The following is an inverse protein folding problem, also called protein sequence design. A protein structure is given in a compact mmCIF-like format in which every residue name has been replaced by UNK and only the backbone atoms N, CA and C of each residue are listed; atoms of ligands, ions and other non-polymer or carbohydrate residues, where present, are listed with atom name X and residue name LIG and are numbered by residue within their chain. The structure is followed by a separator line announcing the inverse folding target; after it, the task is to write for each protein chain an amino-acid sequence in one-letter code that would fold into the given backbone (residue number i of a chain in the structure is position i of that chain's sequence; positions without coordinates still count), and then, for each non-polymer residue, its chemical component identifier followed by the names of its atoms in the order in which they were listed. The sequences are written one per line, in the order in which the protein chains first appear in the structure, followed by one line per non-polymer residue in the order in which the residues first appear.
data_IF_397759262069
#
_entry.id   IF_397759262069
#
_cell.length_a   1.000
_cell.length_b   1.000
_cell.length_c   1.000
_cell.angle_alpha   90.00
_cell.angle_beta   90.00
_cell.angle_gamma   90.00
#
_symmetry.space_group_name_H-M   'P 1'
#
loop_
_entity.id
_entity.type
_entity.pdbx_description
1 polymer ?
#
# COMPACT_ATOMS: atom_id res chain seq x y z
N UNK A 1 47.68 15.68 7.95
CA UNK A 1 47.48 16.86 6.45
C UNK A 1 46.04 17.26 6.24
N UNK A 2 45.98 18.68 6.16
CA UNK A 2 44.91 19.12 6.32
C UNK A 2 44.46 19.49 4.58
N UNK A 3 43.51 19.37 3.99
CA UNK A 3 42.90 19.77 2.62
C UNK A 3 41.47 19.80 2.97
N UNK A 4 41.24 21.51 3.38
CA UNK A 4 39.65 22.58 3.26
C UNK A 4 39.84 22.85 1.37
N UNK A 5 38.41 22.66 1.25
CA UNK A 5 38.15 23.08 -0.17
C UNK A 5 36.97 24.01 0.12
N UNK A 6 36.91 25.13 -0.04
CA UNK A 6 35.84 25.84 0.18
C UNK A 6 34.70 26.68 -1.34
N UNK A 7 33.16 27.11 -0.98
CA UNK A 7 33.04 28.06 -1.37
C UNK A 7 32.06 28.10 -2.36
N UNK A 8 30.92 28.76 -2.07
CA UNK A 8 29.89 28.85 -3.59
C UNK A 8 29.76 28.47 -4.38
N UNK A 9 28.22 28.15 -4.95
CA UNK A 9 27.43 29.43 -5.98
C UNK A 9 25.99 28.52 -5.93
N UNK A 10 25.47 29.42 -5.67
CA UNK A 10 24.08 30.10 -5.67
C UNK A 10 23.44 29.88 -7.23
N UNK A 11 21.67 30.72 -6.93
CA UNK A 11 20.85 29.98 -7.48
C UNK A 11 20.83 30.27 -9.04
N UNK A 12 20.23 29.95 -9.17
CA UNK A 12 19.07 30.30 -10.97
C UNK A 12 17.89 29.47 -11.26
N UNK A 13 16.60 30.25 -10.64
CA UNK A 13 15.08 30.06 -10.80
C UNK A 13 15.11 30.36 -12.14
N UNK A 14 14.99 29.72 -13.20
CA UNK A 14 14.79 29.74 -14.69
C UNK A 14 13.10 29.94 -14.46
N UNK A 15 12.61 31.14 -14.39
CA UNK A 15 11.13 31.53 -14.58
C UNK A 15 10.66 31.89 -16.03
N UNK A 16 10.24 30.32 -16.90
CA UNK A 16 9.65 30.83 -18.22
C UNK A 16 8.26 31.06 -17.92
N UNK A 17 8.28 32.60 -17.77
CA UNK A 17 7.44 33.15 -19.13
C UNK A 17 6.61 33.34 -20.07
N UNK A 18 5.87 32.07 -20.31
CA UNK A 18 5.19 31.48 -21.62
C UNK A 18 4.24 32.86 -21.90
N UNK A 19 4.22 33.81 -22.97
CA UNK A 19 3.54 34.93 -23.07
C UNK A 19 2.45 34.53 -23.98
N UNK A 20 1.48 34.73 -23.61
CA UNK A 20 0.00 34.58 -24.30
C UNK A 20 -0.02 35.74 -25.92
N UNK A 21 -0.09 34.90 -27.04
CA UNK A 21 -0.62 35.08 -28.17
C UNK A 21 -1.96 34.83 -28.49
N UNK A 22 -3.07 35.57 -27.80
CA UNK A 22 -4.21 35.83 -28.28
C UNK A 22 -4.27 35.98 -29.78
N UNK A 23 -4.60 35.17 -30.50
CA UNK A 23 -5.79 35.30 -31.56
C UNK A 23 -7.13 34.70 -31.34
N UNK A 24 -8.20 36.22 -31.93
CA UNK A 24 -9.77 35.46 -31.89
C UNK A 24 -9.42 35.22 -33.33
N UNK A 25 -10.50 34.87 -34.43
CA UNK A 25 -11.87 34.27 -33.39
C UNK A 25 -11.74 33.14 -34.73
N UNK A 26 -12.73 31.90 -33.98
CA UNK A 26 -13.83 31.35 -34.91
C UNK A 26 -14.61 30.40 -34.40
N UNK A 27 -15.51 30.86 -34.47
CA UNK A 27 -16.94 30.02 -33.57
C UNK A 27 -16.75 28.55 -33.65
N UNK A 28 -16.35 28.05 -32.43
CA UNK A 28 -16.54 26.26 -32.05
C UNK A 28 -16.47 26.71 -29.92
N UNK A 29 -17.89 26.31 -29.70
CA UNK A 29 -17.98 26.49 -28.15
C UNK A 29 -17.66 24.59 -27.86
N UNK A 30 -16.48 24.32 -27.96
CA UNK A 30 -16.09 22.79 -27.41
C UNK A 30 -15.26 22.98 -25.92
N UNK A 31 -16.65 23.28 -24.87
CA UNK A 31 -16.17 22.85 -23.68
C UNK A 31 -15.31 21.89 -23.06
N UNK A 32 -13.54 22.20 -23.30
CA UNK A 32 -13.00 20.71 -22.95
C UNK A 32 -13.12 19.71 -21.33
N UNK A 33 -13.77 18.94 -21.84
CA UNK A 33 -14.20 18.49 -20.65
C UNK A 33 -12.78 17.79 -20.10
N UNK A 34 -12.53 18.31 -19.18
CA UNK A 34 -11.34 18.13 -18.43
C UNK A 34 -11.71 16.80 -17.46
N UNK A 35 -11.15 15.63 -18.30
CA UNK A 35 -11.09 13.99 -17.97
C UNK A 35 -11.24 13.98 -16.66
N UNK A 36 -12.74 13.78 -16.01
CA UNK A 36 -12.68 13.66 -14.48
C UNK A 36 -11.87 12.58 -14.31
N UNK A 37 -10.77 12.53 -13.28
CA UNK A 37 -10.22 12.27 -12.47
C UNK A 37 -10.51 11.11 -12.38
N UNK A 38 -10.25 9.47 -12.71
CA UNK A 38 -10.79 8.45 -12.11
C UNK A 38 -10.25 8.22 -10.25
N UNK A 39 -10.86 8.10 -9.39
CA UNK A 39 -10.93 7.76 -8.52
C UNK A 39 -9.44 6.53 -8.23
N UNK A 40 -8.88 7.25 -8.27
CA UNK A 40 -6.81 6.18 -7.65
C UNK A 40 -7.50 5.38 -5.95
N UNK A 41 -7.30 4.71 -6.50
CA UNK A 41 -7.42 3.57 -5.46
C UNK A 41 -8.55 2.30 -5.56
N UNK A 42 -8.79 1.39 -4.80
CA UNK A 42 -9.37 0.26 -4.99
C UNK A 42 -10.98 0.66 -5.39
N UNK A 43 -11.67 0.17 -5.82
CA UNK A 43 -13.05 -0.16 -5.96
C UNK A 43 -13.53 -0.63 -4.68
N UNK A 44 -15.03 0.07 -3.86
CA UNK A 44 -15.46 -0.38 -2.98
C UNK A 44 -15.36 -2.29 -2.96
N UNK A 45 -15.60 -2.88 -4.34
CA UNK A 45 -15.69 -4.17 -4.14
C UNK A 45 -14.43 -5.01 -3.37
N UNK A 46 -13.46 -4.08 -4.12
CA UNK A 46 -12.46 -4.91 -3.89
C UNK A 46 -11.62 -4.43 -2.59
N UNK A 47 -12.09 -3.20 -2.26
CA UNK A 47 -11.92 -2.65 -0.80
C UNK A 47 -12.15 -3.83 -0.23
N UNK A 48 -13.52 -4.18 0.04
CA UNK A 48 -14.43 -4.85 1.02
C UNK A 48 -13.65 -6.68 0.55
N UNK A 49 -13.18 -6.90 -0.23
CA UNK A 49 -12.14 -8.16 -0.24
C UNK A 49 -10.58 -8.09 0.21
N UNK A 50 -10.34 -6.74 0.34
CA UNK A 50 -9.02 -6.41 1.01
C UNK A 50 -8.84 -6.08 2.57
N UNK A 51 -10.54 -5.90 3.37
CA UNK A 51 -10.20 -5.80 4.39
C UNK A 51 -11.03 -7.27 5.09
N UNK A 52 -11.65 -8.11 4.21
CA UNK A 52 -11.84 -9.13 4.37
C UNK A 52 -10.45 -10.31 4.33
N UNK A 53 -9.63 -10.38 3.10
CA UNK A 53 -8.15 -10.66 3.58
C UNK A 53 -7.29 -10.06 4.76
N UNK A 54 -7.45 -9.03 5.24
CA UNK A 54 -6.81 -8.66 5.76
C UNK A 54 -7.17 -8.81 7.44
N UNK A 55 -8.18 -8.72 7.57
CA UNK A 55 -9.13 -9.84 8.94
C UNK A 55 -8.58 -11.25 9.12
N UNK A 56 -8.81 -11.92 8.22
CA UNK A 56 -8.15 -13.02 8.02
C UNK A 56 -6.56 -13.32 8.21
N UNK A 57 -5.68 -12.48 7.54
CA UNK A 57 -4.61 -12.54 8.25
C UNK A 57 -4.45 -11.86 10.21
N UNK A 58 -4.90 -11.16 9.89
CA UNK A 58 -4.90 -10.80 11.48
C UNK A 58 -5.39 -11.93 12.76
N UNK A 59 -6.61 -12.27 12.26
CA UNK A 59 -7.07 -13.68 12.88
C UNK A 59 -5.93 -14.93 12.79
N UNK A 60 -5.62 -15.04 11.64
CA UNK A 60 -4.38 -16.23 11.82
C UNK A 60 -3.38 -15.75 12.40
N UNK A 61 -2.90 -14.63 12.65
CA UNK A 61 -1.90 -13.51 13.50
C UNK A 61 -2.16 -13.71 14.85
N UNK A 62 -2.83 -13.80 14.86
CA UNK A 62 -3.46 -13.85 16.93
C UNK A 62 -3.75 -15.22 16.42
N UNK A 63 -3.58 -16.19 15.54
CA UNK A 63 -4.26 -17.36 16.01
C UNK A 63 -5.20 -18.04 16.58
N UNK A 64 -6.07 -17.16 15.78
CA UNK A 64 -7.78 -17.19 16.59
C UNK A 64 -8.57 -17.04 14.51
N UNK A 65 -9.87 -17.75 14.81
CA UNK A 65 -10.59 -17.82 13.72
C UNK A 65 -9.44 -19.18 13.06
N UNK A 66 -9.98 -19.29 11.24
CA UNK A 66 -9.70 -20.72 10.24
C UNK A 66 -8.01 -20.15 10.32
N UNK A 67 -7.14 -21.34 9.88
CA UNK A 67 -5.70 -20.77 9.44
C UNK A 67 -5.62 -20.45 8.39
N UNK A 68 -4.83 -19.58 7.83
CA UNK A 68 -4.89 -19.14 6.41
C UNK A 68 -4.10 -20.60 5.04
N UNK A 69 -5.14 -21.10 4.29
CA UNK A 69 -5.00 -21.78 3.53
C UNK A 69 -4.50 -21.43 1.99
N UNK A 70 -3.82 -22.53 1.59
CA UNK A 70 -3.54 -21.84 0.09
C UNK A 70 -4.14 -21.67 -1.08
N UNK A 71 -5.51 -21.84 -0.79
CA UNK A 71 -6.89 -21.11 -1.92
C UNK A 71 -6.88 -19.30 -1.03
N UNK A 72 -6.38 -19.11 -0.53
CA UNK A 72 -6.85 -17.97 -0.05
C UNK A 72 -5.14 -17.18 -0.79
N UNK A 73 -4.19 -17.84 -0.92
CA UNK A 73 -3.38 -17.43 -1.96
C UNK A 73 -3.27 -17.02 -3.28
N UNK A 74 -2.65 -16.14 -4.12
CA UNK A 74 -2.65 -16.69 -5.78
C UNK A 74 -1.56 -17.29 -6.12
N UNK A 75 -1.40 -18.32 -7.09
CA UNK A 75 -0.57 -19.41 -7.14
C UNK A 75 0.64 -18.31 -7.63
N UNK A 76 1.22 -17.53 -8.09
CA UNK A 76 2.48 -16.46 -8.01
C UNK A 76 3.01 -16.41 -6.06
N UNK A 77 1.98 -15.78 -5.57
CA UNK A 77 1.92 -16.14 -4.20
C UNK A 77 2.76 -17.36 -3.54
N UNK A 78 1.86 -18.27 -3.66
CA UNK A 78 2.11 -19.51 -3.09
C UNK A 78 3.35 -20.41 -3.58
N UNK A 79 4.05 -19.67 -5.08
CA UNK A 79 5.38 -20.11 -5.40
C UNK A 79 6.80 -19.59 -4.25
N UNK A 80 6.50 -18.72 -3.90
CA UNK A 80 7.42 -17.73 -3.25
C UNK A 80 7.25 -18.08 -1.64
N UNK A 81 6.14 -18.39 -1.09
CA UNK A 81 5.74 -18.63 0.60
C UNK A 81 4.68 -19.72 0.31
N UNK A 82 5.03 -20.65 0.28
CA UNK A 82 3.99 -22.10 0.66
C UNK A 82 3.02 -21.30 1.83
N UNK A 83 1.27 -21.68 2.56
CA UNK A 83 0.69 -21.11 3.36
C UNK A 83 1.06 -21.56 4.54
N UNK A 84 1.78 -22.97 4.88
CA UNK A 84 2.69 -23.31 6.29
C UNK A 84 3.20 -22.42 6.63
N UNK A 85 4.60 -22.40 5.34
CA UNK A 85 6.13 -20.90 5.70
C UNK A 85 4.79 -19.58 6.37
N UNK A 86 3.75 -18.85 5.67
CA UNK A 86 2.96 -18.01 5.95
C UNK A 86 2.31 -18.06 7.44
N UNK A 87 1.93 -18.98 7.89
CA UNK A 87 1.18 -19.50 9.25
C UNK A 87 2.79 -19.34 10.27
N UNK A 88 3.79 -20.29 9.88
CA UNK A 88 4.86 -20.18 10.48
C UNK A 88 5.46 -18.52 10.74
N UNK A 89 5.52 -17.69 9.89
CA UNK A 89 6.09 -16.54 9.77
C UNK A 89 5.32 -15.62 10.93
N UNK A 90 3.53 -15.51 10.62
CA UNK A 90 2.67 -15.34 11.21
C UNK A 90 2.85 -15.44 12.98
N UNK A 91 3.01 -16.83 12.77
CA UNK A 91 3.62 -17.00 14.60
C UNK A 91 4.73 -16.23 14.86
N UNK A 92 5.58 -16.18 14.32
CA UNK A 92 6.66 -16.07 14.72
C UNK A 92 6.83 -14.43 14.94
N UNK A 93 5.85 -13.91 14.07
CA UNK A 93 5.87 -12.11 14.45
C UNK A 93 5.15 -12.03 15.60
N UNK A 94 3.89 -12.86 15.82
CA UNK A 94 3.03 -12.57 17.35
C UNK A 94 4.02 -13.20 18.23
N UNK A 95 5.00 -13.88 18.33
CA UNK A 95 5.80 -14.12 19.27
C UNK A 95 6.59 -13.38 19.57
N UNK A 96 7.00 -12.26 18.87
CA UNK A 96 8.02 -11.38 18.68
C UNK A 96 7.48 -9.92 19.10
N UNK A 97 5.91 -9.69 18.70
CA UNK A 97 5.77 -8.12 18.68
C UNK A 97 3.76 -8.59 19.64
N UNK A 98 3.71 -9.63 20.04
CA UNK A 98 2.65 -9.55 20.72
C UNK A 98 1.48 -9.99 20.76
N UNK A 99 0.13 -9.56 20.75
CA UNK A 99 -0.92 -9.20 20.61
C UNK A 99 -1.62 -8.21 19.42
N UNK A 100 -1.54 -8.41 18.46
CA UNK A 100 -2.40 -7.11 17.64
C UNK A 100 -3.64 -6.70 17.47
N UNK A 101 -4.16 -5.20 17.04
CA UNK A 101 -5.10 -5.15 16.45
C UNK A 101 -5.02 -4.18 15.68
N UNK A 102 -6.59 -3.59 14.81
CA UNK A 102 -6.32 -2.99 13.32
C UNK A 102 -5.97 -1.62 14.26
N UNK A 103 -5.05 -0.49 13.98
CA UNK A 103 -4.86 0.87 14.61
C UNK A 103 -5.44 1.56 13.22
N UNK A 104 -5.72 1.14 11.68
CA UNK A 104 -5.78 2.47 10.56
C UNK A 104 -5.52 1.33 9.99
N UNK A 105 -6.45 2.39 8.46
CA UNK A 105 -6.37 1.90 7.03
C UNK A 105 -5.16 2.71 6.38
N UNK A 106 -4.45 2.92 5.80
CA UNK A 106 -3.48 4.11 4.51
C UNK A 106 -4.45 3.56 3.60
N UNK A 107 -5.00 4.92 2.50
CA UNK A 107 -5.33 4.48 1.32
C UNK A 107 -4.40 4.38 0.30
N UNK A 108 -4.21 3.66 -0.22
CA UNK A 108 -3.24 3.27 -2.09
C UNK A 108 -4.08 4.09 -3.12
N UNK A 109 -3.06 4.29 -3.87
CA UNK A 109 -3.44 4.94 -4.56
C UNK A 109 -3.68 3.53 -6.14
N UNK A 110 -2.88 2.40 -5.60
CA UNK A 110 -3.16 1.27 -6.42
C UNK A 110 -4.07 0.51 -6.30
N UNK A 111 -5.11 0.20 -7.67
CA UNK A 111 -6.33 -0.32 -7.29
C UNK A 111 -6.76 -1.52 -7.08
N UNK A 112 -5.76 -2.14 -6.33
CA UNK A 112 -6.05 -3.60 -5.90
C UNK A 112 -5.48 -3.84 -4.83
N UNK A 113 -4.57 -2.66 -4.16
CA UNK A 113 -3.71 -2.85 -3.02
C UNK A 113 -3.94 -1.89 -1.59
N UNK A 114 -3.53 -2.16 -0.35
CA UNK A 114 -4.53 -0.73 0.57
C UNK A 114 -3.27 -1.66 1.61
N UNK A 115 -2.83 -0.63 2.23
CA UNK A 115 -2.15 -0.47 3.60
C UNK A 115 -2.66 -0.49 4.99
N UNK A 116 -2.34 -1.25 6.04
CA UNK A 116 -2.85 -1.24 7.07
C UNK A 116 -1.90 -0.79 8.12
N UNK A 117 -2.14 -0.35 9.00
CA UNK A 117 -1.16 -0.32 10.80
C UNK A 117 -1.71 -1.17 11.71
N UNK A 118 -1.00 -1.99 12.43
CA UNK A 118 -1.52 -2.69 12.97
C UNK A 118 -0.87 -2.19 14.69
N UNK A 119 -1.68 -2.13 15.30
CA UNK A 119 -1.20 -1.69 16.77
C UNK A 119 -0.90 -3.00 17.50
N UNK A 120 0.03 -3.04 17.96
CA UNK A 120 0.94 -4.90 18.56
C UNK A 120 1.27 -4.26 19.86
N UNK A 121 1.50 -5.36 20.73
CA UNK A 121 1.60 -5.02 22.04
C UNK A 121 3.04 -3.98 22.20
N UNK A 122 4.08 -4.44 21.13
CA UNK A 122 5.66 -4.06 21.60
C UNK A 122 6.03 -3.36 20.42
N UNK A 123 4.99 -3.06 19.52
CA UNK A 123 5.34 -2.57 18.27
C UNK A 123 4.18 -1.39 17.35
N UNK A 124 4.04 -1.04 16.33
CA UNK A 124 3.49 -0.58 15.38
C UNK A 124 3.80 -1.14 13.95
N UNK A 125 3.06 -1.83 13.30
CA UNK A 125 3.42 -2.72 12.06
C UNK A 125 2.57 -2.29 11.19
N UNK A 126 3.10 -1.84 9.83
CA UNK A 126 2.53 -1.73 8.37
C UNK A 126 2.91 -3.11 7.75
N UNK A 127 1.21 -2.94 7.22
CA UNK A 127 1.43 -4.18 6.12
C UNK A 127 0.41 -3.79 5.12
N UNK A 128 1.27 -3.92 3.75
CA UNK A 128 0.69 -3.51 2.88
C UNK A 128 0.17 -5.52 1.73
N UNK A 129 -1.23 -4.93 1.57
CA UNK A 129 -1.70 -6.08 0.85
C UNK A 129 -2.07 -5.74 -0.16
N UNK A 130 -2.36 -7.07 -1.57
CA UNK A 130 -2.80 -6.58 -2.37
C UNK A 130 -3.40 -8.28 -2.36
N UNK A 131 -4.74 -8.29 -3.85
CA UNK A 131 -5.50 -8.93 -4.18
C UNK A 131 -5.39 -8.78 -5.67
N UNK A 132 -5.95 -10.17 -6.34
CA UNK A 132 -6.11 -10.58 -7.57
C UNK A 132 -7.47 -9.47 -7.67
N UNK A 133 -7.61 -9.17 -8.65
CA UNK A 133 -8.83 -8.35 -9.14
C UNK A 133 -10.32 -8.90 -9.62
N UNK A 134 -9.91 -10.32 -10.02
CA UNK A 134 -10.54 -10.93 -10.24
C UNK A 134 -11.05 -12.08 -8.97
N UNK A 135 -12.32 -12.74 -8.44
CA UNK A 135 -12.76 -13.37 -8.00
C UNK A 135 -12.03 -14.38 -8.25
N UNK A 136 -11.62 -14.98 -7.02
CA UNK A 136 -11.73 -14.50 -5.22
C UNK A 136 -11.36 -13.65 -4.44
N UNK A 137 -10.70 -13.02 -4.94
CA UNK A 137 -9.87 -12.18 -4.82
C UNK A 137 -8.52 -12.79 -3.67
N UNK A 138 -7.81 -13.35 -4.57
CA UNK A 138 -6.84 -14.26 -3.36
C UNK A 138 -5.76 -12.88 -2.86
N UNK A 139 -4.89 -13.48 -2.12
CA UNK A 139 -3.62 -12.45 -1.59
C UNK A 139 -2.90 -12.92 -3.06
N UNK A 140 -2.30 -12.07 -3.43
CA UNK A 140 -1.39 -11.62 -4.67
C UNK A 140 0.00 -11.21 -3.67
N UNK A 141 -0.21 -10.39 -2.96
CA UNK A 141 1.28 -9.92 -1.89
C UNK A 141 0.60 -9.82 -0.90
N UNK A 142 1.63 -9.62 -0.03
CA UNK A 142 1.37 -9.51 1.40
C UNK A 142 3.19 -9.64 2.11
N UNK A 143 2.86 -8.12 2.53
CA UNK A 143 4.29 -7.31 3.28
C UNK A 143 4.32 -6.86 4.47
N UNK A 144 5.00 -7.33 5.61
CA UNK A 144 5.18 -6.72 6.98
C UNK A 144 6.30 -6.01 6.50
N UNK A 145 6.31 -4.30 6.81
CA UNK A 145 7.20 -3.25 6.94
C UNK A 145 8.31 -3.22 7.95
N UNK A 146 8.72 -2.44 7.96
CA UNK A 146 9.63 -2.10 9.26
C UNK A 146 8.67 -1.87 10.18
N UNK A 147 8.70 -2.63 11.99
CA UNK A 147 8.08 -2.18 12.65
C UNK A 147 8.67 -1.16 13.41
N UNK A 148 7.64 -0.47 14.32
CA UNK A 148 7.80 0.59 15.08
C UNK A 148 7.83 0.26 16.74
N UNK A 149 9.35 -0.48 16.68
CA UNK A 149 8.96 -0.61 18.36
C UNK A 149 8.42 0.53 19.12
N UNK A 150 7.86 -0.18 20.03
CA UNK A 150 7.88 0.77 21.75
C UNK A 150 9.22 0.69 22.73
N UNK A 151 9.57 1.79 22.78
CA UNK A 151 10.63 2.10 23.69
C UNK A 151 10.26 1.66 25.32
#
# INVERSE_FOLDING_TARGET
MKKRIPAFIAAALVATLASTTVMAADDTTSAASVPSAKPTGPSEAVQKALDKRMKNVLDALEGVGTPLTADMFSAEFTKQAPADQVQSALKQLHDSVGSCKLAGRVHSPAPNATAYLLDCQKAFIPVEIAVEEKAPNRIESLLFRASFWRM
#
